data_IF_657697953514
#
_entry.id   IF_657697953514
#
_cell.length_a   1.000
_cell.length_b   1.000
_cell.length_c   1.000
_cell.angle_alpha   90.00
_cell.angle_beta   90.00
_cell.angle_gamma   90.00
#
_symmetry.space_group_name_H-M   'P 1'
#
loop_
_entity.id
_entity.type
_entity.pdbx_description
1 polymer ?
#
# COMPACT_ATOMS: atom_id res chain seq x y z
N UNK A 1 -37.79 -16.01 1.23
CA UNK A 1 -37.04 -14.94 1.29
C UNK A 1 -37.08 -14.77 0.12
N UNK A 2 -37.78 -13.43 -0.99
CA UNK A 2 -37.69 -13.51 -2.47
C UNK A 2 -35.70 -13.03 -2.63
N UNK A 3 -35.58 -13.46 -3.77
CA UNK A 3 -33.99 -13.59 -4.48
C UNK A 3 -33.57 -11.66 -3.93
N UNK A 4 -34.67 -11.24 -4.31
CA UNK A 4 -34.38 -9.32 -4.43
C UNK A 4 -34.28 -8.62 -3.48
N UNK A 5 -35.17 -9.71 -2.20
CA UNK A 5 -34.33 -8.54 -0.63
C UNK A 5 -32.48 -9.47 -0.14
N UNK A 6 -32.90 -11.01 -0.98
CA UNK A 6 -31.10 -11.57 -0.24
C UNK A 6 -30.03 -10.24 -1.00
N UNK A 7 -29.92 -10.26 -2.41
CA UNK A 7 -29.56 -8.84 -2.99
C UNK A 7 -29.19 -7.51 -2.55
N UNK A 8 -30.10 -7.10 -2.02
CA UNK A 8 -30.31 -5.77 -1.32
C UNK A 8 -29.58 -5.31 -0.08
N UNK A 9 -30.03 -6.87 0.49
CA UNK A 9 -29.89 -6.83 2.25
C UNK A 9 -27.80 -6.88 2.07
N UNK A 10 -27.14 -7.86 0.73
CA UNK A 10 -25.98 -8.60 0.81
C UNK A 10 -25.09 -6.83 0.06
N UNK A 11 -26.09 -5.80 -0.66
CA UNK A 11 -25.42 -4.66 -1.06
C UNK A 11 -25.49 -3.45 0.29
N UNK A 12 -26.45 -3.46 1.42
CA UNK A 12 -26.13 -2.94 2.36
C UNK A 12 -25.23 -3.12 3.02
N UNK A 13 -25.07 -4.52 3.68
CA UNK A 13 -23.77 -5.00 4.28
C UNK A 13 -22.51 -4.78 3.64
N UNK A 14 -22.20 -4.82 2.29
CA UNK A 14 -21.34 -3.95 2.03
C UNK A 14 -20.74 -2.72 1.75
N UNK A 15 -21.86 -2.31 1.30
CA UNK A 15 -21.45 -0.63 1.83
C UNK A 15 -21.18 -0.59 3.45
N UNK A 16 -22.10 -0.79 3.95
CA UNK A 16 -21.84 -0.58 5.54
C UNK A 16 -19.91 -0.93 6.22
N UNK A 17 -19.84 -2.38 5.18
CA UNK A 17 -18.77 -2.79 5.82
C UNK A 17 -17.76 -1.62 5.17
N UNK A 18 -17.57 -1.31 4.04
CA UNK A 18 -16.37 0.28 3.26
C UNK A 18 -16.57 1.12 3.73
N UNK A 19 -17.57 1.49 4.10
CA UNK A 19 -17.77 3.02 5.44
C UNK A 19 -17.05 2.39 6.61
N UNK A 20 -17.08 1.27 7.14
CA UNK A 20 -15.95 1.39 8.30
C UNK A 20 -14.42 1.64 8.20
N UNK A 21 -14.20 0.57 6.82
CA UNK A 21 -13.00 0.66 6.43
C UNK A 21 -12.24 2.19 6.17
N UNK A 22 -13.43 2.77 5.40
CA UNK A 22 -12.57 4.25 4.34
C UNK A 22 -12.77 4.80 6.10
N UNK A 23 -13.63 4.92 7.47
CA UNK A 23 -13.50 6.35 8.67
C UNK A 23 -12.73 4.97 9.30
N UNK A 24 -12.00 4.04 8.88
CA UNK A 24 -10.73 3.25 9.68
C UNK A 24 -9.25 4.23 9.24
N UNK A 25 -9.45 4.23 7.94
CA UNK A 25 -8.41 4.85 7.17
C UNK A 25 -8.26 6.49 7.08
N UNK A 26 -9.04 7.02 7.66
CA UNK A 26 -9.39 8.55 7.77
C UNK A 26 -9.06 8.90 9.05
N UNK A 27 -9.29 7.99 10.25
CA UNK A 27 -9.30 8.18 11.68
C UNK A 27 -7.57 7.77 11.89
N UNK A 28 -6.98 6.71 11.12
CA UNK A 28 -5.99 6.38 11.44
C UNK A 28 -5.21 7.06 10.99
N UNK A 29 -5.34 7.95 9.66
CA UNK A 29 -4.38 9.01 9.12
C UNK A 29 -4.31 10.27 9.90
N UNK A 30 -5.41 10.64 10.58
CA UNK A 30 -5.70 11.96 11.13
C UNK A 30 -4.81 11.59 12.43
N UNK A 31 -4.95 10.56 13.38
CA UNK A 31 -4.59 10.48 14.88
C UNK A 31 -3.60 9.40 14.90
N UNK A 32 -3.40 8.83 14.19
CA UNK A 32 -2.72 7.14 14.63
C UNK A 32 -3.37 6.12 15.34
N UNK A 33 -2.73 4.65 15.19
CA UNK A 33 -3.63 3.55 15.48
C UNK A 33 -4.11 4.09 17.36
N UNK A 34 -2.83 4.04 17.54
CA UNK A 34 -3.38 3.75 19.14
C UNK A 34 -4.70 5.07 19.92
N UNK A 35 -4.36 6.08 19.62
CA UNK A 35 -5.60 7.42 19.61
C UNK A 35 -7.09 7.07 19.24
N UNK A 36 -6.97 5.98 18.12
CA UNK A 36 -7.96 5.99 17.61
C UNK A 36 -9.42 4.69 17.74
N UNK A 37 -10.37 4.65 18.40
CA UNK A 37 -11.28 3.66 19.14
C UNK A 37 -12.06 3.21 18.22
N UNK A 38 -12.46 1.95 18.27
CA UNK A 38 -13.94 1.33 17.35
C UNK A 38 -15.30 2.01 17.36
N UNK A 39 -15.25 2.61 18.53
CA UNK A 39 -16.36 3.37 18.74
C UNK A 39 -16.29 5.03 17.69
N UNK A 40 -14.90 5.49 18.02
CA UNK A 40 -14.86 6.12 16.90
C UNK A 40 -14.78 6.28 15.54
N UNK A 41 -14.74 4.96 15.47
CA UNK A 41 -14.79 4.24 13.61
C UNK A 41 -16.48 4.58 13.21
N UNK A 42 -17.45 3.39 14.52
CA UNK A 42 -18.27 3.44 14.23
C UNK A 42 -19.03 4.81 14.04
N UNK A 43 -19.13 5.52 15.06
CA UNK A 43 -19.72 7.18 15.15
C UNK A 43 -19.23 7.88 13.72
N UNK A 44 -18.00 8.41 13.01
CA UNK A 44 -17.55 8.66 11.57
C UNK A 44 -17.82 7.96 11.04
N UNK A 45 -18.13 6.72 10.99
CA UNK A 45 -18.85 5.71 9.79
C UNK A 45 -20.52 5.58 9.54
N UNK A 46 -21.02 6.24 10.76
CA UNK A 46 -22.29 6.60 10.81
C UNK A 46 -23.07 4.92 11.26
N UNK A 47 -22.05 4.39 11.71
CA UNK A 47 -22.68 3.06 11.98
C UNK A 47 -23.17 2.54 13.53
N UNK A 48 -23.46 1.83 13.85
CA UNK A 48 -24.02 1.04 15.26
C UNK A 48 -23.05 0.53 15.55
N UNK A 49 -22.27 0.85 16.79
CA UNK A 49 -20.95 -0.07 17.43
C UNK A 49 -21.20 -2.06 17.43
N UNK A 50 -22.41 -2.62 17.31
CA UNK A 50 -22.80 -4.03 17.57
C UNK A 50 -22.19 -4.21 15.57
N UNK A 51 -22.64 -3.57 15.27
CA UNK A 51 -21.70 -3.72 13.38
C UNK A 51 -20.64 -3.78 13.09
N UNK A 52 -20.03 -2.93 14.25
CA UNK A 52 -17.83 -3.25 14.02
C UNK A 52 -17.65 -4.52 14.10
N UNK A 53 -18.69 -4.96 15.49
CA UNK A 53 -17.77 -6.14 16.39
C UNK A 53 -18.56 -7.43 15.18
N UNK A 54 -19.54 -7.08 14.55
CA UNK A 54 -19.89 -8.28 13.68
C UNK A 54 -19.03 -8.41 12.16
N UNK A 55 -18.71 -7.33 11.52
CA UNK A 55 -17.81 -7.44 10.74
C UNK A 55 -16.16 -7.88 10.90
N UNK A 56 -15.69 -7.46 12.22
CA UNK A 56 -14.30 -7.48 12.53
C UNK A 56 -14.28 -7.66 13.97
N UNK A 57 -13.50 -9.16 14.38
CA UNK A 57 -13.02 -9.21 15.75
C UNK A 57 -12.23 -8.30 16.51
N UNK A 58 -11.39 -7.12 15.90
CA UNK A 58 -10.85 -6.42 17.05
C UNK A 58 -10.03 -5.05 16.01
N UNK A 59 -9.91 -3.82 16.37
CA UNK A 59 -9.15 -2.63 15.82
C UNK A 59 -7.94 -3.41 15.18
N UNK A 60 -8.11 -3.95 15.53
CA UNK A 60 -6.57 -4.50 14.54
C UNK A 60 -6.71 -5.33 13.46
N UNK A 61 -7.50 -5.76 13.64
CA UNK A 61 -7.97 -6.56 12.43
C UNK A 61 -8.96 -5.46 11.15
N UNK A 62 -9.60 -4.54 11.59
CA UNK A 62 -10.69 -3.76 10.96
C UNK A 62 -9.32 -2.76 10.81
N UNK A 63 -8.39 -1.77 10.96
CA UNK A 63 -7.37 -1.48 10.50
C UNK A 63 -7.01 -2.14 9.55
N UNK A 64 -5.93 -3.30 9.54
CA UNK A 64 -5.36 -3.82 8.86
C UNK A 64 -6.11 -4.25 7.19
N UNK A 65 -7.62 -4.81 7.70
CA UNK A 65 -8.32 -4.75 6.05
C UNK A 65 -8.59 -3.46 5.80
N UNK A 66 -8.50 -2.13 6.05
CA UNK A 66 -8.72 -0.82 5.91
C UNK A 66 -7.45 -0.48 5.36
N UNK A 67 -6.23 -0.31 5.51
CA UNK A 67 -5.29 -0.76 4.91
C UNK A 67 -5.15 -1.16 3.82
N UNK A 68 -5.41 -2.66 3.73
CA UNK A 68 -5.39 -3.43 2.50
C UNK A 68 -6.19 -3.14 1.08
N UNK A 69 -7.50 -2.52 1.85
CA UNK A 69 -8.39 -1.72 1.21
C UNK A 69 -8.12 -0.68 0.45
N UNK A 70 -7.03 0.36 1.55
CA UNK A 70 -6.55 1.25 0.71
C UNK A 70 -5.16 1.21 -0.21
N UNK A 71 -4.48 0.06 -0.26
CA UNK A 71 -3.58 -0.13 -1.11
C UNK A 71 -3.77 -0.80 -2.39
N UNK A 72 -5.29 -1.71 -2.06
CA UNK A 72 -5.85 -2.37 -3.38
C UNK A 72 -6.44 -0.92 -4.41
N UNK A 73 -6.78 -0.37 -3.66
CA UNK A 73 -7.99 1.16 -4.15
C UNK A 73 -6.63 1.76 -5.14
N UNK A 74 -5.58 2.04 -4.68
CA UNK A 74 -4.35 3.08 -5.09
C UNK A 74 -3.72 2.25 -6.36
N UNK A 75 -3.48 1.13 -5.63
CA UNK A 75 -2.80 -0.03 -7.39
C UNK A 75 -3.82 -0.14 -8.62
N UNK A 76 -5.28 -0.59 -8.12
CA UNK A 76 -6.27 -0.21 -9.22
C UNK A 76 -6.28 0.85 -9.89
N UNK A 77 -6.62 2.27 -9.09
CA UNK A 77 -7.01 2.93 -9.74
C UNK A 77 -5.52 3.28 -10.45
N UNK A 78 -4.01 3.42 -9.99
CA UNK A 78 -3.20 3.68 -10.75
C UNK A 78 -2.84 2.68 -11.76
N UNK A 79 -3.31 1.31 -11.92
CA UNK A 79 -3.84 0.75 -13.20
C UNK A 79 -4.21 1.13 -14.28
N UNK A 80 -5.65 1.49 -13.62
CA UNK A 80 -6.61 1.74 -14.66
C UNK A 80 -6.56 2.79 -14.91
N UNK A 81 -5.75 4.04 -14.64
CA UNK A 81 -5.76 5.27 -15.39
C UNK A 81 -5.61 5.82 -16.80
N UNK A 82 -5.69 6.64 -17.09
CA UNK A 82 -5.96 6.92 -18.76
C UNK A 82 -4.64 7.52 -19.26
N UNK A 83 -3.68 6.83 -20.75
CA UNK A 83 -4.41 5.98 -21.08
C UNK A 83 -4.56 4.84 -20.41
N UNK A 84 -5.35 4.20 -21.25
CA UNK A 84 -5.55 2.35 -20.26
C UNK A 84 -4.67 1.59 -21.02
N UNK A 85 -3.98 0.60 -20.65
CA UNK A 85 -2.61 -0.13 -21.24
C UNK A 85 -2.85 -1.65 -21.19
N UNK A 86 -2.75 -2.19 -22.03
CA UNK A 86 -2.17 -3.58 -21.82
C UNK A 86 -0.65 -4.08 -21.63
N UNK A 87 0.38 -3.27 -21.70
CA UNK A 87 1.86 -3.09 -22.28
C UNK A 87 1.98 -3.89 -20.28
N UNK A 88 2.83 -4.64 -20.47
CA UNK A 88 3.03 -5.12 -18.99
C UNK A 88 4.06 -4.59 -18.45
N UNK A 89 5.00 -3.59 -19.14
CA UNK A 89 6.34 -2.81 -18.99
C UNK A 89 5.48 -1.57 -18.00
N UNK A 90 4.45 -0.87 -18.80
CA UNK A 90 4.22 0.42 -17.96
C UNK A 90 3.04 -0.43 -17.10
N UNK A 91 2.35 -1.30 -17.12
CA UNK A 91 1.63 -1.94 -15.94
C UNK A 91 2.57 -1.78 -14.50
N UNK A 92 3.73 -2.76 -14.86
CA UNK A 92 4.43 -3.12 -13.72
C UNK A 92 5.06 -1.27 -13.30
N UNK A 93 5.37 -0.59 -13.99
CA UNK A 93 6.06 0.87 -13.58
C UNK A 93 4.68 1.56 -12.79
N UNK A 94 3.87 1.59 -13.43
CA UNK A 94 2.55 2.12 -12.31
C UNK A 94 2.07 1.35 -11.43
N UNK A 95 2.38 0.00 -10.94
CA UNK A 95 2.03 -0.71 -9.63
C UNK A 95 3.39 -0.10 -8.77
N UNK A 96 4.74 0.13 -9.11
CA UNK A 96 5.59 0.49 -8.26
C UNK A 96 4.90 2.11 -7.96
N UNK A 97 4.94 2.89 -9.14
CA UNK A 97 4.49 4.42 -8.29
C UNK A 97 3.34 4.51 -7.62
N UNK A 98 2.60 3.60 -7.59
CA UNK A 98 0.82 3.38 -6.82
C UNK A 98 1.79 2.76 -5.44
N UNK A 99 2.54 1.87 -5.11
CA UNK A 99 2.96 1.71 -3.96
C UNK A 99 4.10 2.85 -3.64
N UNK A 100 5.13 3.18 -4.12
CA UNK A 100 5.52 4.43 -3.69
C UNK A 100 4.68 5.32 -2.95
N UNK A 101 4.09 5.62 -4.03
CA UNK A 101 3.25 7.28 -3.77
C UNK A 101 2.45 6.81 -2.23
N UNK A 102 1.85 5.51 -2.27
CA UNK A 102 1.48 5.19 -0.69
C UNK A 102 2.73 5.78 0.51
N UNK A 103 3.87 5.88 0.37
CA UNK A 103 4.54 6.14 1.42
C UNK A 103 4.78 7.11 1.71
N UNK A 104 4.78 7.81 0.45
CA UNK A 104 4.88 9.62 0.62
C UNK A 104 3.50 10.09 0.80
N UNK A 105 2.16 9.65 0.63
CA UNK A 105 1.04 10.57 0.73
C UNK A 105 0.51 10.04 2.10
N UNK A 106 0.71 8.49 2.47
CA UNK A 106 -0.30 8.34 3.77
C UNK A 106 0.99 7.49 4.69
N UNK A 107 2.02 8.13 4.83
CA UNK A 107 3.08 7.56 5.69
C UNK A 107 2.81 7.14 7.18
N UNK A 108 1.61 6.92 8.11
CA UNK A 108 1.35 7.15 9.00
C UNK A 108 0.44 5.84 8.88
N UNK A 109 -0.55 5.41 7.90
CA UNK A 109 -1.15 3.91 7.27
C UNK A 109 -0.49 2.89 6.96
N UNK A 110 0.97 3.35 6.66
CA UNK A 110 2.13 2.45 5.70
C UNK A 110 2.99 1.59 6.66
N UNK A 111 3.24 3.12 7.94
CA UNK A 111 3.94 2.78 8.83
C UNK A 111 3.63 1.57 10.16
N UNK A 112 1.63 1.59 10.22
CA UNK A 112 0.85 0.74 10.54
C UNK A 112 1.14 -0.49 10.11
N UNK A 113 0.64 -0.25 8.82
CA UNK A 113 1.01 -1.80 8.24
C UNK A 113 2.20 -2.65 8.41
N UNK A 114 3.25 -1.75 7.99
CA UNK A 114 4.50 -2.45 8.39
C UNK A 114 4.92 -3.04 9.84
N UNK A 115 4.54 -2.23 10.81
CA UNK A 115 4.05 -2.46 12.39
C UNK A 115 3.45 -3.81 12.25
N UNK A 116 2.01 -3.97 11.86
CA UNK A 116 1.46 -4.86 12.23
C UNK A 116 2.02 -6.28 11.30
N UNK A 117 2.74 -6.20 10.29
CA UNK A 117 3.25 -7.47 9.31
C UNK A 117 4.16 -8.25 10.74
N UNK A 118 5.04 -7.33 11.20
CA UNK A 118 5.88 -7.81 11.91
C UNK A 118 5.65 -8.47 13.55
N UNK A 119 4.19 -7.93 13.77
CA UNK A 119 3.75 -8.94 15.02
C UNK A 119 3.05 -9.66 14.69
N UNK A 120 3.40 -10.30 14.03
CA UNK A 120 2.91 -11.99 13.35
C UNK A 120 1.63 -13.02 14.08
N UNK A 121 1.36 -12.59 15.61
CA UNK A 121 0.34 -12.93 15.85
C UNK A 121 -1.16 -12.36 15.67
N UNK A 122 -2.12 -13.33 15.09
CA UNK A 122 -3.18 -13.47 14.63
C UNK A 122 -3.25 -12.81 13.34
N UNK A 123 -2.50 -12.82 12.01
CA UNK A 123 -2.39 -12.66 10.84
C UNK A 123 -3.48 -13.37 10.26
N UNK A 124 -4.62 -12.93 9.85
CA UNK A 124 -5.62 -13.16 8.97
C UNK A 124 -5.93 -12.23 8.10
N UNK A 125 -5.60 -13.63 7.09
CA UNK A 125 -5.33 -13.38 5.42
C UNK A 125 -7.03 -13.03 5.09
N UNK A 126 -7.42 -11.37 5.24
CA UNK A 126 -8.23 -10.44 4.63
C UNK A 126 -8.70 -10.80 3.34
N UNK A 127 -10.44 -10.22 3.27
CA UNK A 127 -10.61 -10.78 1.89
C UNK A 127 -9.77 -9.42 1.11
N UNK A 128 -9.41 -8.47 1.24
CA UNK A 128 -8.86 -6.96 0.80
C UNK A 128 -7.56 -7.54 0.12
N UNK A 129 -6.71 -7.79 1.42
CA UNK A 129 -5.39 -8.37 0.99
C UNK A 129 -5.59 -9.78 -0.05
N UNK A 130 -6.50 -10.32 -0.45
CA UNK A 130 -6.28 -11.27 -1.49
C UNK A 130 -6.58 -11.01 -2.72
N UNK A 131 -7.29 -10.15 -3.09
CA UNK A 131 -7.73 -8.85 -3.86
C UNK A 131 -6.26 -8.33 -4.24
N UNK A 132 -5.55 -7.68 -3.10
CA UNK A 132 -4.67 -6.91 -3.46
C UNK A 132 -3.19 -8.20 -4.01
N UNK A 133 -3.54 -9.04 -3.29
CA UNK A 133 -2.63 -10.22 -3.95
C UNK A 133 -2.70 -10.63 -5.43
N UNK A 134 -3.89 -11.04 -5.44
CA UNK A 134 -4.50 -10.89 -7.40
C UNK A 134 -4.14 -10.33 -8.14
N UNK A 135 -4.61 -9.17 -7.93
CA UNK A 135 -4.05 -8.07 -8.65
C UNK A 135 -2.46 -7.62 -9.11
N UNK A 136 -1.90 -7.51 -7.83
CA UNK A 136 -0.68 -7.56 -8.23
C UNK A 136 0.21 -8.97 -9.05
N UNK A 137 -0.34 -9.65 -8.69
CA UNK A 137 0.17 -11.24 -9.66
C UNK A 137 -0.27 -11.24 -10.75
N UNK A 138 -1.78 -10.62 -11.18
CA UNK A 138 -2.00 -10.81 -12.63
C UNK A 138 -0.82 -9.42 -13.26
N UNK A 139 -0.81 -8.09 -12.52
CA UNK A 139 0.66 -7.70 -12.85
C UNK A 139 1.78 -8.06 -13.27
N UNK A 140 2.59 -9.19 -12.25
CA UNK A 140 3.94 -9.74 -12.53
C UNK A 140 3.46 -10.83 -14.09
N UNK A 141 2.18 -11.50 -13.90
CA UNK A 141 2.44 -12.29 -14.96
C UNK A 141 1.99 -11.83 -16.31
N UNK A 142 1.14 -10.01 -16.47
CA UNK A 142 1.34 -9.30 -17.96
C UNK A 142 2.84 -9.01 -18.02
N UNK A 143 3.78 -8.40 -17.17
CA UNK A 143 4.70 -8.08 -17.32
C UNK A 143 5.50 -9.17 -18.01
N UNK A 144 5.50 -10.56 -17.87
CA UNK A 144 6.04 -11.51 -18.87
C UNK A 144 6.52 -12.47 -17.94
N UNK A 145 6.74 -12.45 -16.47
CA UNK A 145 7.26 -13.51 -15.55
C UNK A 145 6.93 -15.29 -15.84
N UNK A 146 7.66 -15.85 -16.29
CA UNK A 146 7.59 -17.09 -16.32
C UNK A 146 7.48 -17.91 -15.30
N UNK A 147 6.99 -17.57 -13.67
CA UNK A 147 7.51 -17.73 -12.84
C UNK A 147 6.60 -16.95 -11.59
N UNK A 148 5.28 -16.90 -11.79
CA UNK A 148 4.37 -15.83 -10.92
C UNK A 148 4.96 -16.45 -9.63
N UNK A 149 4.42 -17.53 -9.29
CA UNK A 149 4.78 -17.90 -7.59
C UNK A 149 5.72 -17.61 -7.13
N UNK A 150 6.99 -17.59 -7.86
CA UNK A 150 7.87 -16.63 -7.30
C UNK A 150 8.35 -15.58 -7.88
N UNK A 151 8.38 -15.07 -8.55
CA UNK A 151 8.57 -13.48 -9.21
C UNK A 151 7.48 -12.33 -7.88
N UNK A 152 6.04 -13.00 -7.89
CA UNK A 152 5.29 -12.00 -6.98
C UNK A 152 5.97 -11.86 -5.51
N UNK A 153 5.93 -13.18 -4.98
CA UNK A 153 6.62 -12.51 -3.50
C UNK A 153 7.84 -11.92 -3.78
N UNK A 154 8.71 -11.97 -4.84
CA UNK A 154 9.75 -11.28 -4.59
C UNK A 154 9.33 -10.05 -4.83
N UNK A 155 9.11 -9.72 -5.66
CA UNK A 155 8.53 -8.07 -6.26
C UNK A 155 7.70 -7.66 -4.83
N UNK A 156 6.94 -8.28 -4.52
CA UNK A 156 5.95 -7.46 -3.08
C UNK A 156 7.25 -7.10 -2.03
N UNK A 157 8.29 -7.93 -1.52
CA UNK A 157 9.45 -8.34 -1.07
C UNK A 157 9.87 -6.94 -1.07
N UNK A 158 10.77 -6.71 -2.39
CA UNK A 158 11.07 -5.41 -2.39
C UNK A 158 9.97 -4.58 -2.70
N UNK A 159 9.05 -4.50 -2.94
CA UNK A 159 8.01 -3.15 -2.63
C UNK A 159 8.36 -2.38 -1.17
N UNK A 160 7.79 -3.65 -0.26
CA UNK A 160 8.08 -3.80 1.18
C UNK A 160 9.04 -2.73 1.63
N UNK A 161 10.12 -3.56 0.94
CA UNK A 161 11.27 -3.33 1.20
C UNK A 161 11.75 -1.41 1.43
N UNK A 162 11.13 -1.25 -0.12
CA UNK A 162 11.46 0.15 -0.60
C UNK A 162 10.21 1.27 0.33
N UNK A 163 9.13 0.57 0.34
CA UNK A 163 8.43 1.12 1.66
C UNK A 163 8.56 1.46 2.92
N UNK A 164 9.31 0.33 3.36
CA UNK A 164 10.42 0.22 4.92
C UNK A 164 11.61 1.51 4.75
N UNK A 165 12.46 1.35 3.55
CA UNK A 165 13.37 2.18 2.97
C UNK A 165 12.93 4.10 3.15
N UNK A 166 11.68 4.24 2.43
CA UNK A 166 10.98 5.60 2.71
C UNK A 166 10.72 5.77 4.18
N UNK A 167 10.50 5.39 4.95
CA UNK A 167 9.18 5.41 6.05
C UNK A 167 10.44 5.34 7.27
N UNK A 168 11.63 4.59 7.18
CA UNK A 168 12.60 4.49 8.15
C UNK A 168 12.55 5.99 9.16
N UNK A 169 12.99 6.00 10.60
CA UNK A 169 12.87 7.04 11.00
C UNK A 169 14.31 7.66 11.29
N UNK A 170 14.63 8.80 11.41
CA UNK A 170 15.96 9.54 10.96
C UNK A 170 16.11 9.80 9.44
N UNK A 171 16.58 8.86 9.07
CA UNK A 171 17.09 8.67 7.22
C UNK A 171 16.32 8.08 6.48
N UNK A 172 15.45 8.54 5.94
CA UNK A 172 14.62 8.54 4.98
C UNK A 172 14.42 7.90 3.40
N UNK A 173 15.19 7.08 2.74
CA UNK A 173 15.17 7.23 1.91
C UNK A 173 14.33 8.03 0.42
N UNK A 174 15.01 8.90 -0.42
CA UNK A 174 14.03 9.53 -1.18
C UNK A 174 13.23 8.47 -1.81
N UNK A 175 11.96 8.55 -2.41
CA UNK A 175 11.15 7.99 -2.91
C UNK A 175 11.58 8.01 -4.69
N UNK A 176 12.06 9.03 -5.22
CA UNK A 176 12.28 8.96 -6.48
C UNK A 176 13.69 7.98 -6.34
N UNK A 177 14.66 7.84 -5.85
CA UNK A 177 15.87 7.19 -6.04
C UNK A 177 15.37 5.45 -5.38
N UNK A 178 13.88 5.20 -4.93
CA UNK A 178 13.68 3.64 -4.57
C UNK A 178 13.02 3.73 -5.73
N UNK A 179 12.51 4.48 -6.63
CA UNK A 179 11.89 4.25 -7.85
C UNK A 179 12.91 3.68 -8.74
N UNK A 180 14.35 5.04 -8.97
CA UNK A 180 15.19 4.19 -10.20
C UNK A 180 15.29 3.06 -10.01
N UNK A 181 15.78 2.43 -8.37
CA UNK A 181 16.40 1.56 -8.28
C UNK A 181 15.56 0.15 -8.80
N UNK A 182 14.35 0.65 -8.19
CA UNK A 182 13.51 -0.57 -8.84
C UNK A 182 13.20 -0.65 -10.34
N UNK A 183 12.92 0.57 -11.45
CA UNK A 183 13.35 0.47 -12.58
C UNK A 183 14.08 0.07 -13.45
N UNK A 184 15.66 0.27 -12.53
CA UNK A 184 16.80 -0.47 -13.07
C UNK A 184 16.61 -1.73 -12.59
N UNK A 185 16.29 -2.45 -11.97
CA UNK A 185 16.50 -3.98 -11.52
C UNK A 185 15.22 -4.80 -12.39
N UNK A 186 13.74 -4.25 -12.74
CA UNK A 186 12.90 -4.71 -13.39
C UNK A 186 12.96 -4.35 -15.27
N UNK A 187 14.43 -3.40 -16.03
CA UNK A 187 14.77 -3.23 -16.82
C UNK A 187 13.50 -2.05 -17.55
N UNK A 188 12.74 -1.22 -16.43
CA UNK A 188 11.44 -0.49 -16.85
C UNK A 188 12.27 0.84 -17.66
N UNK A 189 11.73 1.56 -18.27
CA UNK A 189 12.17 2.92 -18.78
C UNK A 189 11.74 3.65 -17.96
N UNK A 190 12.08 4.90 -17.86
CA UNK A 190 11.93 6.09 -16.78
C UNK A 190 10.91 6.50 -16.90
N UNK A 191 10.38 6.68 -18.80
CA UNK A 191 9.01 7.59 -19.00
C UNK A 191 7.81 6.66 -18.48
N UNK A 192 8.13 5.33 -18.33
CA UNK A 192 6.45 4.50 -18.08
C UNK A 192 6.44 5.05 -16.47
N UNK A 193 4.92 4.73 -16.13
CA UNK A 193 4.18 5.18 -15.08
C UNK A 193 3.93 6.65 -15.14
N UNK A 194 4.57 6.94 -13.84
CA UNK A 194 4.01 8.45 -13.78
C UNK A 194 5.42 8.92 -13.41
N UNK A 195 6.18 9.53 -14.48
CA UNK A 195 7.12 10.60 -14.58
C UNK A 195 7.45 11.31 -13.41
N UNK A 196 8.69 11.14 -12.53
CA UNK A 196 8.82 12.75 -11.80
C UNK A 196 8.89 14.20 -12.07
N UNK A 197 8.76 14.63 -12.22
CA UNK A 197 9.47 16.80 -12.39
C UNK A 197 10.58 16.43 -12.94
N UNK A 198 11.48 15.37 -12.39
CA UNK A 198 12.80 15.47 -13.05
C UNK A 198 13.38 13.90 -12.70
N UNK A 199 13.95 12.93 -13.64
CA UNK A 199 14.67 12.10 -13.74
C UNK A 199 16.09 12.27 -12.86
N UNK A 200 16.49 11.46 -11.77
CA UNK A 200 17.94 11.62 -11.58
C UNK A 200 18.74 10.81 -12.25
N UNK A 201 19.67 11.54 -12.71
CA UNK A 201 20.43 10.62 -13.61
C UNK A 201 21.33 9.83 -13.16
N UNK A 202 22.51 9.29 -13.48
CA UNK A 202 23.07 7.91 -12.91
C UNK A 202 24.02 8.38 -12.03
N UNK A 203 24.62 9.90 -12.60
CA UNK A 203 25.69 10.29 -11.30
C UNK A 203 24.93 11.10 -10.09
N UNK A 204 24.06 11.40 -10.18
CA UNK A 204 23.14 11.89 -9.12
C UNK A 204 22.14 10.93 -8.62
N UNK A 205 21.77 9.94 -9.09
CA UNK A 205 21.78 8.59 -8.16
C UNK A 205 22.95 8.09 -7.41
N UNK A 206 24.46 8.02 -7.46
CA UNK A 206 25.34 7.22 -7.02
C UNK A 206 25.37 8.98 -6.34
N UNK A 207 25.87 10.28 -5.82
CA UNK A 207 25.72 11.42 -5.40
C UNK A 207 24.90 11.03 -4.42
N UNK A 208 23.46 11.13 -4.17
CA UNK A 208 22.32 11.08 -3.40
C UNK A 208 22.73 9.85 -2.49
N UNK A 209 22.91 8.30 -2.71
CA UNK A 209 23.06 7.46 -2.09
C UNK A 209 24.31 7.69 -1.19
N UNK A 210 25.52 8.25 -1.90
CA UNK A 210 26.68 9.02 -1.29
C UNK A 210 26.14 9.18 0.33
N UNK A 211 25.68 10.51 -0.35
CA UNK A 211 25.06 11.75 0.65
C UNK A 211 24.10 11.11 1.87
N UNK A 212 23.12 10.07 1.26
CA UNK A 212 22.84 9.40 3.06
C UNK A 212 23.86 8.66 3.26
N UNK A 213 23.96 7.30 3.02
CA UNK A 213 25.32 7.21 3.68
C UNK A 213 26.78 8.16 4.93
N UNK A 214 26.71 9.16 4.08
CA UNK A 214 27.53 9.95 4.46
C UNK A 214 26.95 10.81 5.82
N UNK A 215 25.71 10.97 5.38
CA UNK A 215 24.83 11.31 6.84
C UNK A 215 25.01 10.39 7.85
N UNK A 216 24.74 9.27 8.09
CA UNK A 216 25.15 8.45 8.87
C UNK A 216 26.52 8.28 9.81
N UNK A 217 27.52 8.65 9.12
CA UNK A 217 28.82 8.49 9.99
C UNK A 217 28.97 10.15 10.71
N UNK A 218 27.74 10.57 11.13
CA UNK A 218 28.20 11.54 12.20
C UNK A 218 28.18 11.09 13.96
N UNK A 219 29.32 10.67 14.38
CA UNK A 219 29.27 9.95 15.76
C UNK A 219 28.48 11.70 16.20
N UNK A 220 27.76 10.97 17.13
CA UNK A 220 26.84 12.12 18.34
C UNK A 220 28.13 12.82 18.83
N UNK A 221 27.90 14.48 19.10
CA UNK A 221 28.67 15.08 20.01
C UNK A 221 28.53 15.31 21.36
N UNK A 222 29.30 14.54 22.26
CA UNK A 222 29.45 14.60 23.51
C UNK A 222 28.77 15.43 24.21
#
# INVERSE_FOLDING_TARGET
MSPRSASVNEELRRRSRERLLQAAVELVGERGFEATTLGDIADRAGSARGLVSYYFPGKRQLVQSAVHRLMHRTLEEGLEREPRTEDGRERLARAIDAVLGLARDQPVLMRQHMAGLLQGEGFVQCPEQRRLSELLGDTVARYGSQNVPADYPMLRALLMGAVYAALVPGVPMPVPLLRAELFERYGLDWELGVPPESAPDAEQRVQDLSRFFATEERPGTP
#
